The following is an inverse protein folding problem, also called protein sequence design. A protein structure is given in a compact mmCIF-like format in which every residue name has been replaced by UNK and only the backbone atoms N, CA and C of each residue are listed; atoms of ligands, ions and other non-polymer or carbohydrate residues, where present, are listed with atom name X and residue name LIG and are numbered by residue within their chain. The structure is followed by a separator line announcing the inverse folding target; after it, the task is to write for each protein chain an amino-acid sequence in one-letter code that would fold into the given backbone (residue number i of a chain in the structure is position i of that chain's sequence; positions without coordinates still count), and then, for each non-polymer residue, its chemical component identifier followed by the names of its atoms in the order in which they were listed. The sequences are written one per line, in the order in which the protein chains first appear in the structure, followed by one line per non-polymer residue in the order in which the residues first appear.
data_IF_666812899151
#
_entry.id   IF_666812899151
#
_cell.length_a   1.000
_cell.length_b   1.000
_cell.length_c   1.000
_cell.angle_alpha   90.00
_cell.angle_beta   90.00
_cell.angle_gamma   90.00
#
_symmetry.space_group_name_H-M   'P 1'
#
loop_
_entity.id
_entity.type
_entity.pdbx_description
1 polymer ?
#
# COMPACT_ATOMS: atom_id res chain seq x y z
N UNK A 1 29.38 13.94 28.90
CA UNK A 1 28.68 13.09 27.67
C UNK A 1 27.96 14.73 27.44
N UNK A 2 28.35 14.74 25.88
CA UNK A 2 28.42 15.81 25.63
C UNK A 2 26.69 16.34 24.95
N UNK A 3 25.82 17.48 25.42
CA UNK A 3 24.74 17.63 25.00
C UNK A 3 24.32 18.05 23.41
N UNK A 4 25.26 18.32 22.78
CA UNK A 4 25.37 17.85 21.21
C UNK A 4 25.51 16.03 20.82
N UNK A 5 25.80 15.21 21.43
CA UNK A 5 25.80 13.78 20.79
C UNK A 5 24.13 13.18 21.27
N UNK A 6 23.42 13.55 22.17
CA UNK A 6 22.20 13.31 22.65
C UNK A 6 21.12 14.15 22.16
N UNK A 7 21.57 14.98 21.80
CA UNK A 7 20.36 15.56 20.19
C UNK A 7 20.58 15.27 18.72
N UNK A 8 22.08 14.91 18.73
CA UNK A 8 22.06 14.14 17.68
C UNK A 8 21.19 12.65 17.26
N UNK A 9 21.82 12.26 18.75
CA UNK A 9 20.46 10.96 18.77
C UNK A 9 19.16 10.68 18.29
N UNK A 10 18.79 11.44 19.36
CA UNK A 10 17.38 12.13 18.93
C UNK A 10 16.20 12.42 18.01
N UNK A 11 17.73 13.62 17.05
CA UNK A 11 17.38 14.03 15.21
C UNK A 11 17.18 12.56 14.87
N UNK A 12 18.12 11.53 15.15
CA UNK A 12 18.48 10.49 14.34
C UNK A 12 17.00 9.35 14.21
N UNK A 13 16.74 9.33 15.56
CA UNK A 13 15.27 9.05 15.77
C UNK A 13 14.10 9.14 15.22
N UNK A 14 13.61 10.44 15.08
CA UNK A 14 13.01 11.44 14.68
C UNK A 14 12.74 11.49 13.20
N UNK A 15 13.88 11.55 12.94
CA UNK A 15 14.13 11.12 10.81
C UNK A 15 13.78 9.85 10.74
N UNK A 16 14.32 8.51 11.54
CA UNK A 16 13.76 7.39 11.04
C UNK A 16 12.60 6.90 10.89
N UNK A 17 11.95 7.32 12.42
CA UNK A 17 10.64 7.07 12.71
C UNK A 17 9.72 7.97 11.59
N UNK A 18 9.79 8.94 11.25
CA UNK A 18 9.29 10.12 10.12
C UNK A 18 9.02 9.27 9.18
N UNK A 19 10.29 8.86 8.17
CA UNK A 19 10.72 8.41 6.92
C UNK A 19 9.83 7.17 7.30
N UNK A 20 10.06 5.93 8.06
CA UNK A 20 9.36 4.78 7.80
C UNK A 20 8.04 5.26 7.81
N UNK A 21 7.31 5.83 9.16
CA UNK A 21 5.57 6.12 9.27
C UNK A 21 5.14 6.49 7.90
N UNK A 22 6.00 8.16 7.06
CA UNK A 22 5.65 8.51 5.63
C UNK A 22 5.47 7.75 4.32
N UNK A 23 7.03 6.52 4.66
CA UNK A 23 6.80 5.58 3.18
C UNK A 23 6.10 4.68 3.89
N UNK A 24 5.19 3.97 4.63
CA UNK A 24 4.69 3.05 5.14
C UNK A 24 2.85 3.79 4.25
N UNK A 25 2.81 4.77 5.09
CA UNK A 25 1.45 5.95 4.93
C UNK A 25 1.11 6.07 3.56
N UNK A 26 2.26 6.35 2.90
CA UNK A 26 2.26 6.79 1.09
C UNK A 26 2.06 5.46 0.46
N UNK A 27 2.48 4.48 1.01
CA UNK A 27 3.05 3.31 0.28
C UNK A 27 1.44 2.61 -1.03
N UNK A 28 0.80 3.06 -1.23
CA UNK A 28 -0.68 2.95 -1.75
C UNK A 28 -0.73 3.87 -2.73
N UNK A 29 0.20 5.51 -2.91
CA UNK A 29 0.60 6.24 -4.20
C UNK A 29 1.59 5.76 -4.39
N UNK A 30 2.69 5.65 -3.97
CA UNK A 30 3.72 4.91 -4.60
C UNK A 30 3.72 3.96 -5.19
N UNK A 31 3.44 2.98 -4.64
CA UNK A 31 3.01 1.66 -5.74
C UNK A 31 2.38 1.64 -6.78
N UNK A 32 1.60 2.82 -6.87
CA UNK A 32 0.21 3.41 -8.20
C UNK A 32 0.92 4.05 -8.89
N UNK A 33 1.82 4.74 -8.87
CA UNK A 33 2.49 5.80 -9.63
C UNK A 33 3.90 5.21 -9.81
N UNK A 34 4.46 4.60 -9.24
CA UNK A 34 5.86 4.59 -9.26
C UNK A 34 6.50 2.93 -10.22
N UNK A 35 6.71 3.33 -10.90
CA UNK A 35 7.26 2.11 -12.31
C UNK A 35 8.95 1.77 -11.86
N UNK A 36 9.55 0.55 -12.74
CA UNK A 36 10.70 0.15 -12.55
C UNK A 36 11.88 0.21 -11.46
N UNK A 37 13.05 0.19 -11.72
CA UNK A 37 13.94 0.35 -10.45
C UNK A 37 13.13 0.85 -9.25
N UNK A 38 12.62 1.95 -8.83
CA UNK A 38 12.17 2.92 -8.07
C UNK A 38 11.28 1.78 -7.24
N UNK A 39 10.31 0.94 -7.96
CA UNK A 39 9.16 0.42 -6.90
C UNK A 39 9.83 -1.12 -6.46
N UNK A 40 11.04 -1.12 -6.16
CA UNK A 40 11.83 -2.42 -5.87
C UNK A 40 12.91 -1.77 -4.23
N UNK A 41 12.96 -0.30 -4.50
CA UNK A 41 13.67 0.38 -3.78
C UNK A 41 13.13 1.31 -2.47
N UNK A 42 11.62 1.06 -3.04
CA UNK A 42 10.78 1.40 -1.98
C UNK A 42 10.45 0.39 -0.33
N UNK A 43 9.99 -0.64 -1.22
CA UNK A 43 9.77 -1.41 -0.33
C UNK A 43 11.23 -1.63 0.77
N UNK A 44 12.27 -2.18 -0.18
CA UNK A 44 13.34 -2.52 0.74
C UNK A 44 14.19 -1.50 1.65
N UNK A 45 13.72 -0.14 1.35
CA UNK A 45 13.95 0.87 2.29
C UNK A 45 13.07 1.23 3.57
N UNK A 46 11.90 0.67 3.11
CA UNK A 46 11.01 0.24 4.28
C UNK A 46 11.26 -0.73 5.27
N UNK A 47 12.12 -1.72 4.69
CA UNK A 47 12.43 -3.07 5.51
C UNK A 47 14.02 -2.52 6.30
N UNK A 48 14.70 -1.86 5.59
CA UNK A 48 16.03 -1.26 5.91
C UNK A 48 15.28 -0.57 7.10
N UNK A 49 14.54 0.56 6.94
CA UNK A 49 13.94 1.11 8.49
C UNK A 49 13.57 0.82 9.64
N UNK A 50 12.77 -0.32 9.23
CA UNK A 50 12.11 -1.08 9.99
C UNK A 50 12.95 -2.19 11.22
N UNK A 51 14.14 -2.65 10.19
CA UNK A 51 14.92 -3.39 10.86
C UNK A 51 15.94 -2.31 11.78
N UNK A 52 16.40 -1.08 11.14
CA UNK A 52 16.87 0.41 11.88
C UNK A 52 15.90 0.28 13.19
N UNK A 53 14.79 0.86 13.24
CA UNK A 53 13.92 0.84 14.39
C UNK A 53 14.09 -0.60 15.48
N UNK A 54 14.02 -1.85 15.05
CA UNK A 54 14.00 -2.38 15.96
C UNK A 54 15.15 -2.82 16.55
N UNK A 55 16.32 -2.75 15.89
CA UNK A 55 17.73 -2.83 16.59
C UNK A 55 17.73 -1.78 17.14
N UNK A 56 18.06 -0.20 17.24
CA UNK A 56 17.87 0.35 18.22
C UNK A 56 16.89 0.52 19.29
N UNK A 57 15.26 -0.09 18.92
CA UNK A 57 14.91 -0.12 20.21
C UNK A 57 15.29 -1.56 21.09
N UNK A 58 16.22 -2.80 20.45
CA UNK A 58 16.75 -3.22 21.64
C UNK A 58 18.28 -2.49 21.91
N UNK A 59 18.96 -2.18 21.36
CA UNK A 59 20.03 -1.44 21.83
C UNK A 59 19.96 0.01 23.43
N UNK A 60 18.85 0.33 23.05
CA UNK A 60 18.45 1.47 23.95
C UNK A 60 18.36 1.02 24.73
N UNK A 61 17.03 0.07 25.01
CA UNK A 61 16.32 -0.44 25.77
C UNK A 61 17.89 -1.36 26.84
N UNK A 62 18.58 -2.17 26.43
CA UNK A 62 19.21 -2.96 27.27
C UNK A 62 20.45 -1.29 27.34
N UNK A 63 20.79 -0.53 26.99
CA UNK A 63 21.38 1.04 28.00
C UNK A 63 20.42 1.21 28.88
N UNK A 64 19.10 1.18 28.63
CA UNK A 64 18.69 1.67 29.57
C UNK A 64 18.73 1.03 31.26
N UNK A 65 18.62 -0.35 30.98
CA UNK A 65 18.66 -1.24 32.35
C UNK A 65 19.95 -1.32 32.59
N UNK A 66 21.11 -0.88 31.83
CA UNK A 66 22.06 -0.73 32.29
C UNK A 66 22.75 0.79 33.14
N UNK A 67 22.11 1.60 33.15
CA UNK A 67 22.13 2.74 33.59
C UNK A 67 21.11 3.30 34.32
N UNK A 68 20.42 2.82 35.00
CA UNK A 68 19.05 2.93 35.62
C UNK A 68 20.03 3.80 36.93
N UNK A 69 20.93 3.82 37.27
CA UNK A 69 21.41 5.12 38.14
C UNK A 69 21.53 6.53 37.99
N UNK A 70 21.67 6.76 36.30
CA UNK A 70 21.73 7.92 35.83
C UNK A 70 20.84 8.33 34.83
N UNK A 71 19.63 8.41 34.86
CA UNK A 71 18.31 8.85 34.25
C UNK A 71 18.71 10.35 34.15
N UNK A 72 18.58 10.26 32.15
CA UNK A 72 18.21 11.96 32.06
C UNK A 72 17.26 11.67 30.68
N UNK A 73 16.09 11.93 31.23
CA UNK A 73 14.95 12.12 29.82
C UNK A 73 15.05 12.34 28.48
N UNK A 74 16.28 12.93 28.09
CA UNK A 74 16.88 13.57 26.80
C UNK A 74 17.18 11.75 26.35
N UNK A 75 17.86 11.12 27.08
CA UNK A 75 18.23 9.76 26.75
C UNK A 75 17.22 8.66 26.24
N UNK A 76 15.99 8.87 27.02
CA UNK A 76 15.08 8.01 26.82
C UNK A 76 14.19 7.94 25.69
N UNK A 77 13.72 9.43 25.30
CA UNK A 77 12.74 9.83 24.13
C UNK A 77 13.09 9.24 22.98
N UNK A 78 14.48 8.89 22.69
CA UNK A 78 14.50 8.19 21.03
C UNK A 78 14.01 6.69 21.14
N UNK A 79 14.14 5.99 22.15
CA UNK A 79 13.96 4.99 23.40
C UNK A 79 12.34 4.78 22.60
N UNK A 80 11.69 5.39 23.33
CA UNK A 80 10.19 5.78 23.62
C UNK A 80 9.82 6.23 22.03
N UNK A 81 10.02 7.03 21.24
CA UNK A 81 9.96 7.16 19.96
C UNK A 81 9.70 6.11 19.00
N UNK A 82 11.01 4.98 18.92
CA UNK A 82 11.04 3.64 18.73
C UNK A 82 9.95 3.03 18.59
N UNK A 83 9.50 2.57 20.00
CA UNK A 83 8.68 1.93 21.34
C UNK A 83 6.67 2.26 20.35
N UNK A 84 6.69 3.37 20.05
CA UNK A 84 5.83 3.97 20.08
C UNK A 84 5.50 4.20 18.23
N UNK A 85 6.60 3.48 17.36
CA UNK A 85 6.03 3.62 16.14
C UNK A 85 5.56 2.27 16.17
N UNK A 86 6.46 1.35 16.55
CA UNK A 86 6.43 -0.58 16.36
C UNK A 86 4.90 -0.68 16.93
N UNK A 87 4.56 0.34 18.68
CA UNK A 87 3.01 0.15 18.74
C UNK A 87 2.00 0.37 17.76
N UNK A 88 2.37 1.42 17.49
CA UNK A 88 1.01 2.25 16.64
C UNK A 88 1.65 1.24 14.97
N UNK A 89 2.50 0.58 14.43
CA UNK A 89 2.60 -0.20 13.43
C UNK A 89 1.83 -1.83 13.64
N UNK A 90 1.89 -2.42 14.75
CA UNK A 90 1.17 -3.71 15.32
C UNK A 90 0.23 -3.21 15.74
N UNK A 91 -0.37 -2.52 16.43
CA UNK A 91 -1.42 -2.15 17.49
C UNK A 91 -2.26 -1.63 17.01
N UNK A 92 -2.35 -0.46 16.75
CA UNK A 92 -3.07 0.41 15.95
C UNK A 92 -4.37 0.45 15.36
N UNK A 93 -5.71 0.20 15.15
CA UNK A 93 -6.67 0.19 14.44
C UNK A 93 -6.20 1.20 13.11
N UNK A 94 -6.14 2.51 13.80
CA UNK A 94 -5.46 3.29 12.80
C UNK A 94 -4.71 3.49 11.85
N UNK A 95 -4.15 3.00 11.53
CA UNK A 95 -3.21 2.90 10.11
C UNK A 95 -3.31 3.73 9.38
N UNK A 96 -2.87 4.51 9.38
CA UNK A 96 -2.81 5.81 8.19
C UNK A 96 -2.56 5.09 6.98
N UNK A 97 -3.47 5.07 6.11
CA UNK A 97 -3.11 4.81 4.71
C UNK A 97 -3.85 6.21 3.61
N UNK A 98 -2.62 5.96 2.87
CA UNK A 98 -3.19 7.38 1.86
C UNK A 98 -4.17 7.09 0.93
N UNK A 99 -4.78 5.42 0.51
CA UNK A 99 -5.45 5.74 0.46
C UNK A 99 -7.23 5.73 1.11
N UNK A 100 -7.17 6.79 2.09
CA UNK A 100 -7.60 7.38 2.87
C UNK A 100 -7.95 8.68 2.19
N UNK A 101 -7.13 8.79 1.43
CA UNK A 101 -7.78 10.68 0.58
C UNK A 101 -8.05 10.15 -0.48
N UNK A 102 -8.28 9.24 -1.03
CA UNK A 102 -8.98 9.17 -2.36
C UNK A 102 -10.36 8.83 -2.02
N UNK A 103 -11.64 9.18 -2.89
CA UNK A 103 -12.36 8.87 -2.94
C UNK A 103 -13.28 7.93 -2.48
N UNK A 104 -14.56 8.09 -1.79
CA UNK A 104 -15.23 6.38 -1.26
C UNK A 104 -15.38 5.34 -2.35
N UNK A 105 -14.54 4.64 -2.36
CA UNK A 105 -15.34 3.23 -2.95
C UNK A 105 -16.58 2.82 -3.02
N UNK A 106 -17.13 2.73 -3.95
CA UNK A 106 -19.05 2.60 -4.68
C UNK A 106 -18.90 0.98 -4.92
N UNK A 107 -17.99 0.67 -5.90
CA UNK A 107 -17.96 -0.89 -6.10
C UNK A 107 -16.88 -1.27 -6.08
N UNK A 108 -16.51 -2.35 -5.56
CA UNK A 108 -15.12 -3.55 -6.19
C UNK A 108 -15.16 -4.63 -6.60
N UNK A 109 -14.12 -4.92 -6.89
CA UNK A 109 -13.77 -6.60 -7.53
C UNK A 109 -12.65 -7.59 -7.20
N UNK A 110 -12.86 -8.62 -7.01
CA UNK A 110 -11.16 -9.38 -7.04
C UNK A 110 -11.79 -10.49 -8.24
N UNK A 111 -10.30 -10.84 -8.39
CA UNK A 111 -9.90 -11.51 -8.87
C UNK A 111 -8.59 -11.97 -8.48
N UNK A 112 -8.50 -14.08 -8.58
CA UNK A 112 -7.67 -14.66 -7.66
C UNK A 112 -7.05 -15.88 -8.86
N UNK A 113 -6.08 -15.76 -8.87
CA UNK A 113 -5.81 -17.03 -9.67
C UNK A 113 -4.73 -17.63 -8.52
N UNK A 114 -3.97 -18.90 -9.38
CA UNK A 114 -3.33 -19.77 -8.82
C UNK A 114 -1.80 -18.89 -8.65
N UNK A 115 -1.87 -17.79 -9.56
CA UNK A 115 -0.12 -17.37 -9.14
C UNK A 115 -0.36 -15.65 -9.56
N UNK A 116 -1.36 -15.16 -9.79
CA UNK A 116 -1.63 -13.67 -9.53
C UNK A 116 -3.18 -13.48 -9.34
N UNK A 117 -3.27 -11.71 -9.15
CA UNK A 117 -4.13 -11.62 -8.38
C UNK A 117 -4.41 -10.40 -9.36
N UNK A 118 -5.69 -9.67 -8.94
CA UNK A 118 -6.06 -8.37 -9.30
C UNK A 118 -7.45 -7.96 -8.52
N UNK A 119 -7.84 -6.88 -8.25
CA UNK A 119 -8.27 -6.13 -7.73
C UNK A 119 -8.82 -4.43 -8.47
N UNK A 120 -10.20 -4.55 -8.62
CA UNK A 120 -10.54 -3.24 -9.65
C UNK A 120 -11.93 -2.39 -8.12
N UNK A 121 -11.36 -1.42 -8.25
CA UNK A 121 -11.94 -0.14 -7.32
C UNK A 121 -12.86 0.69 -8.37
N UNK A 122 -14.05 1.25 -8.06
CA UNK A 122 -14.75 1.60 -8.70
C UNK A 122 -15.25 2.92 -7.66
N UNK A 123 -14.61 4.43 -7.87
CA UNK A 123 -14.79 5.33 -6.91
C UNK A 123 -16.20 5.86 -7.16
N UNK A 124 -16.24 7.09 -5.93
CA UNK A 124 -17.95 8.04 -5.97
C UNK A 124 -17.20 9.14 -6.84
N UNK A 125 -16.38 9.87 -6.95
CA UNK A 125 -16.46 10.59 -8.04
C UNK A 125 -15.79 10.19 -9.74
N UNK A 126 -16.11 9.11 -10.06
CA UNK A 126 -16.25 8.33 -11.33
C UNK A 126 -14.61 7.97 -12.05
N UNK A 127 -13.62 7.78 -10.78
CA UNK A 127 -12.64 7.25 -11.43
C UNK A 127 -12.89 5.55 -11.01
N UNK A 128 -11.53 5.02 -11.70
CA UNK A 128 -11.64 3.43 -11.25
C UNK A 128 -9.98 3.23 -11.46
N UNK A 129 -9.75 2.35 -10.48
CA UNK A 129 -8.25 2.03 -10.20
C UNK A 129 -8.68 0.25 -10.46
N UNK A 130 -7.68 -0.23 -11.05
CA UNK A 130 -7.25 -1.90 -11.47
C UNK A 130 -6.37 -1.89 -11.06
N UNK A 131 -5.70 -2.96 -10.06
CA UNK A 131 -4.27 -3.38 -9.66
C UNK A 131 -4.01 -4.81 -9.80
N UNK A 132 -3.42 -5.35 -10.66
CA UNK A 132 -3.15 -6.18 -10.93
C UNK A 132 -1.05 -6.64 -10.75
N UNK A 133 -1.68 -8.25 -9.90
CA UNK A 133 -0.27 -8.55 -8.83
C UNK A 133 0.01 -9.94 -9.80
N UNK A 134 1.63 -10.17 -9.83
CA UNK A 134 1.23 -11.62 -10.90
C UNK A 134 2.62 -11.65 -9.90
N UNK A 135 3.37 -12.88 -10.51
CA UNK A 135 4.69 -13.65 -10.11
C UNK A 135 5.81 -12.95 -10.46
N UNK A 136 6.56 -12.99 -9.46
CA UNK A 136 8.15 -12.41 -9.29
C UNK A 136 7.68 -10.38 -8.93
N UNK A 137 6.98 -10.55 -8.34
CA UNK A 137 6.33 -9.15 -7.64
C UNK A 137 5.91 -8.17 -8.81
N UNK A 138 5.67 -8.31 -9.49
CA UNK A 138 4.92 -7.69 -10.96
C UNK A 138 3.99 -7.27 -10.79
N UNK A 139 3.78 -5.70 -10.44
CA UNK A 139 2.83 -5.03 -10.02
C UNK A 139 2.17 -4.23 -11.32
N UNK A 140 1.05 -4.05 -11.55
CA UNK A 140 0.39 -3.10 -12.31
C UNK A 140 -0.48 -2.60 -12.48
N UNK A 141 -0.59 -1.41 -12.55
CA UNK A 141 -1.95 -0.24 -12.35
C UNK A 141 -2.49 0.41 -13.21
N UNK A 142 -3.66 0.31 -13.79
CA UNK A 142 -4.45 0.34 -14.91
C UNK A 142 -5.41 1.92 -14.07
N UNK A 143 -5.25 3.19 -14.39
CA UNK A 143 -6.47 4.02 -13.79
C UNK A 143 -7.33 5.13 -14.92
N UNK A 144 -8.07 5.40 -14.35
CA UNK A 144 -9.73 5.88 -15.98
C UNK A 144 -10.25 6.38 -14.74
N UNK A 145 -11.56 6.68 -15.69
CA UNK A 145 -12.60 7.69 -15.68
C UNK A 145 -13.97 6.38 -16.09
N UNK A 146 -15.11 5.99 -15.13
CA UNK A 146 -15.76 5.29 -15.70
C UNK A 146 -17.77 6.02 -16.19
N UNK A 147 -18.07 5.37 -16.42
CA UNK A 147 -19.73 5.69 -16.68
C UNK A 147 -20.60 4.75 -16.49
N UNK A 148 -21.57 4.56 -15.91
CA UNK A 148 -22.59 3.65 -15.43
C UNK A 148 -23.46 3.72 -16.03
N UNK A 149 -24.32 2.67 -16.83
CA UNK A 149 -25.61 2.65 -17.43
C UNK A 149 -26.50 1.10 -17.29
N UNK A 150 -27.31 1.25 -16.35
CA UNK A 150 -27.37 0.57 -15.51
C UNK A 150 -26.45 -0.75 -14.95
N UNK A 151 -26.36 -1.79 -15.49
CA UNK A 151 -25.77 -2.82 -15.00
C UNK A 151 -24.52 -3.25 -16.20
N UNK A 152 -23.87 -1.85 -16.78
CA UNK A 152 -23.47 -1.82 -17.64
C UNK A 152 -22.32 -0.93 -17.33
N UNK A 153 -20.70 -0.75 -17.07
CA UNK A 153 -19.68 -0.19 -16.35
C UNK A 153 -18.96 0.26 -18.12
N UNK A 154 -18.85 1.17 -18.46
CA UNK A 154 -18.08 1.84 -19.86
C UNK A 154 -16.67 2.38 -19.29
N UNK A 155 -15.66 1.78 -19.51
CA UNK A 155 -14.22 2.25 -18.88
C UNK A 155 -13.47 3.14 -19.55
N UNK A 156 -12.76 4.26 -19.66
CA UNK A 156 -11.84 5.48 -20.15
C UNK A 156 -10.48 4.92 -19.76
N UNK A 157 -9.79 4.08 -20.30
CA UNK A 157 -8.26 4.28 -19.37
C UNK A 157 -7.52 5.29 -19.98
N UNK A 158 -6.82 6.09 -18.70
CA UNK A 158 -5.58 7.26 -18.91
C UNK A 158 -4.72 6.44 -19.63
N UNK A 159 -4.02 5.47 -19.57
CA UNK A 159 -2.93 4.59 -20.11
C UNK A 159 -3.14 3.31 -20.89
N UNK A 160 -2.42 2.43 -21.29
CA UNK A 160 -2.55 1.23 -21.85
C UNK A 160 -3.39 0.61 -21.08
N UNK A 161 -4.42 -0.21 -21.90
CA UNK A 161 -5.49 -0.87 -21.12
C UNK A 161 -4.85 -2.41 -21.09
N UNK A 162 -5.09 -3.38 -19.96
CA UNK A 162 -4.52 -4.42 -19.47
C UNK A 162 -5.56 -5.14 -20.88
N UNK A 163 -4.56 -6.42 -20.81
CA UNK A 163 -4.75 -7.41 -21.90
C UNK A 163 -5.87 -7.95 -21.54
N UNK A 164 -6.37 -8.28 -20.39
CA UNK A 164 -7.54 -9.53 -19.55
C UNK A 164 -8.92 -8.72 -19.19
N UNK A 165 -8.88 -7.44 -19.54
CA UNK A 165 -9.82 -6.94 -19.00
C UNK A 165 -10.48 -5.57 -19.68
N UNK A 166 -11.77 -5.37 -20.50
CA UNK A 166 -11.95 -4.99 -21.62
C UNK A 166 -12.19 -3.22 -21.24
N UNK A 167 -12.92 -2.38 -21.93
CA UNK A 167 -13.40 -1.50 -21.43
C UNK A 167 -14.92 -1.42 -20.97
N UNK A 168 -15.64 -2.71 -21.67
CA UNK A 168 -17.80 -2.77 -21.57
C UNK A 168 -17.37 -3.91 -20.17
N UNK A 169 -17.52 -3.46 -19.31
CA UNK A 169 -18.05 -4.53 -18.30
C UNK A 169 -19.34 -4.33 -17.77
N UNK A 170 -19.95 -5.87 -17.85
CA UNK A 170 -21.48 -6.25 -17.23
C UNK A 170 -21.09 -6.65 -15.83
N UNK A 171 -22.21 -6.49 -15.11
CA UNK A 171 -22.38 -6.61 -13.57
C UNK A 171 -23.22 -7.59 -13.75
N UNK A 172 -23.14 -8.76 -13.66
CA UNK A 172 -23.82 -10.02 -14.05
C UNK A 172 -23.45 -11.27 -12.91
N UNK A 173 -24.29 -11.26 -11.84
CA UNK A 173 -24.46 -12.55 -10.97
C UNK A 173 -23.49 -12.51 -9.74
N UNK A 174 -23.07 -11.25 -9.14
CA UNK A 174 -22.77 -10.93 -8.26
C UNK A 174 -21.33 -10.75 -8.80
N UNK A 175 -20.54 -10.71 -10.36
CA UNK A 175 -19.30 -10.66 -10.79
C UNK A 175 -19.03 -9.26 -11.70
N UNK A 176 -18.07 -8.79 -11.82
CA UNK A 176 -17.66 -7.85 -13.52
C UNK A 176 -16.88 -8.58 -14.09
N UNK A 177 -18.12 -8.93 -15.50
CA UNK A 177 -17.33 -9.41 -16.49
C UNK A 177 -17.32 -9.04 -18.05
N UNK A 178 -15.98 -8.60 -18.38
CA UNK A 178 -15.52 -7.96 -19.90
C UNK A 178 -16.93 -8.80 -20.75
N UNK A 179 -17.07 -7.99 -21.40
CA UNK A 179 -17.99 -7.89 -22.56
C UNK A 179 -17.58 -7.83 -23.92
N UNK A 180 -17.10 -9.08 -24.14
CA UNK A 180 -16.02 -8.89 -25.98
C UNK A 180 -16.71 -8.02 -26.47
N UNK A 181 -15.94 -7.08 -26.94
CA UNK A 181 -16.00 -6.64 -28.47
C UNK A 181 -15.37 -7.08 -29.65
N UNK A 182 -15.31 -7.11 -30.92
CA UNK A 182 -14.29 -7.26 -31.80
C UNK A 182 -13.35 -6.66 -31.50
N UNK A 183 -13.55 -5.73 -31.73
CA UNK A 183 -12.14 -4.40 -31.54
C UNK A 183 -11.00 -4.58 -29.87
N UNK A 184 -11.65 -5.57 -29.41
CA UNK A 184 -11.06 -6.02 -27.90
C UNK A 184 -9.98 -7.24 -28.23
N UNK A 185 -8.72 -6.82 -28.73
CA UNK A 185 -7.77 -7.67 -28.79
C UNK A 185 -7.08 -8.55 -27.03
N UNK A 186 -8.32 -8.77 -26.67
CA UNK A 186 -8.21 -9.57 -25.28
C UNK A 186 -7.89 -10.65 -25.16
N UNK A 187 -6.97 -11.09 -24.31
CA UNK A 187 -6.87 -12.65 -24.07
C UNK A 187 -6.79 -13.15 -22.46
N UNK A 188 -7.70 -14.54 -22.57
CA UNK A 188 -7.67 -15.43 -21.22
C UNK A 188 -8.21 -14.02 -20.69
N UNK A 189 -9.66 -13.28 -20.90
CA UNK A 189 -10.32 -12.58 -20.10
C UNK A 189 -10.78 -13.21 -18.36
N UNK A 190 -11.04 -12.73 -17.22
CA UNK A 190 -11.14 -13.16 -16.37
C UNK A 190 -12.42 -12.20 -15.54
N UNK A 191 -13.47 -13.05 -15.08
CA UNK A 191 -14.25 -12.41 -14.49
C UNK A 191 -13.64 -11.95 -13.00
N UNK A 192 -14.12 -10.62 -12.74
CA UNK A 192 -14.23 -10.21 -11.10
C UNK A 192 -15.07 -10.83 -10.08
N UNK A 193 -15.27 -11.19 -9.10
CA UNK A 193 -16.47 -11.07 -7.90
C UNK A 193 -16.11 -10.07 -7.78
N UNK A 194 -17.52 -9.70 -7.34
CA UNK A 194 -17.96 -8.75 -6.38
C UNK A 194 -16.96 -9.00 -4.91
N UNK A 195 -16.77 -7.44 -4.47
CA UNK A 195 -16.11 -7.61 -2.57
C UNK A 195 -14.85 -7.59 -2.98
N UNK A 196 -14.40 -7.97 -1.72
CA UNK A 196 -13.10 -8.22 -1.19
C UNK A 196 -12.46 -9.65 -1.38
N UNK A 197 -11.36 -9.25 -1.42
CA UNK A 197 -10.58 -11.08 -2.18
C UNK A 197 -10.57 -11.43 -0.56
N UNK A 198 -11.00 -13.12 -1.49
CA UNK A 198 -11.24 -14.16 -0.50
C UNK A 198 -10.48 -15.15 0.18
N UNK A 199 -9.25 -14.98 -0.72
CA UNK A 199 -7.84 -15.78 -0.24
C UNK A 199 -8.21 -17.44 -0.44
N UNK A 200 -8.82 -17.41 -1.72
CA UNK A 200 -9.20 -18.97 -1.80
C UNK A 200 -8.03 -19.67 -2.72
N UNK A 201 -7.47 -19.20 -3.38
CA UNK A 201 -6.56 -19.38 -4.12
C UNK A 201 -4.60 -19.55 -3.75
#
# INVERSE_FOLDING_TARGET
MDSKEDINRLTKAVFICLAFLLLTGFYYHLDKYVSGFIFITIPLTIVILFLSIVIYTIKYSLNLFQRIDRFKLINIIPAILYYLTLIYLFFSPYQFSSERLESQVMLRGCYEGTQNQATIKFRRNKTFELHWTGIFFSSSWYTGNYTQRGDTLILDYKSEKPIRFGHLVAIQNGELRTVETASDSLKNIVPFYLGYCKHLN
#
